data_IF_254155144123
#
_entry.id   IF_254155144123
#
_cell.length_a   1.000
_cell.length_b   1.000
_cell.length_c   1.000
_cell.angle_alpha   90.00
_cell.angle_beta   90.00
_cell.angle_gamma   90.00
#
_symmetry.space_group_name_H-M   'P 1'
#
loop_
_entity.id
_entity.type
_entity.pdbx_description
1 polymer ?
#
# COMPACT_ATOMS: atom_id res chain seq x y z
N UNK A 1 -28.61 12.45 19.95
CA UNK A 1 -27.42 12.38 21.08
C UNK A 1 -26.38 10.89 20.22
N UNK A 2 -26.86 10.00 19.81
CA UNK A 2 -25.63 9.23 19.43
C UNK A 2 -25.09 9.38 18.28
N UNK A 3 -24.81 9.93 16.95
CA UNK A 3 -24.09 10.53 16.91
C UNK A 3 -22.63 11.54 16.95
N UNK A 4 -22.97 12.15 17.73
CA UNK A 4 -22.17 13.05 18.49
C UNK A 4 -21.03 12.04 19.59
N UNK A 5 -21.73 11.26 20.48
CA UNK A 5 -20.99 10.34 20.88
C UNK A 5 -19.81 9.21 20.02
N UNK A 6 -20.61 8.92 18.93
CA UNK A 6 -19.73 8.03 18.00
C UNK A 6 -18.46 8.95 17.35
N UNK A 7 -18.68 9.89 16.86
CA UNK A 7 -18.02 10.84 16.64
C UNK A 7 -16.53 11.10 17.94
N UNK A 8 -17.22 11.56 18.91
CA UNK A 8 -15.83 11.60 20.43
C UNK A 8 -14.88 10.48 20.40
N UNK A 9 -15.71 9.16 20.19
CA UNK A 9 -14.91 7.94 20.41
C UNK A 9 -14.24 7.40 19.12
N UNK A 10 -14.67 7.98 18.28
CA UNK A 10 -13.40 7.95 17.05
C UNK A 10 -12.21 9.00 16.81
N UNK A 11 -12.71 10.12 17.12
CA UNK A 11 -11.75 11.40 17.19
C UNK A 11 -10.65 10.72 18.32
N UNK A 12 -10.80 10.47 19.72
CA UNK A 12 -9.96 9.70 20.57
C UNK A 12 -9.45 8.33 20.04
N UNK A 13 -9.84 7.60 19.48
CA UNK A 13 -8.94 6.38 18.52
C UNK A 13 -8.11 6.85 17.48
N UNK A 14 -8.41 7.69 16.68
CA UNK A 14 -8.02 8.18 15.78
C UNK A 14 -6.64 8.76 16.23
N UNK A 15 -6.33 9.57 17.44
CA UNK A 15 -5.82 10.09 18.11
C UNK A 15 -4.59 9.17 19.10
N UNK A 16 -4.79 7.73 19.21
CA UNK A 16 -4.14 6.97 20.10
C UNK A 16 -3.51 5.79 19.44
N UNK A 17 -4.05 5.36 18.10
CA UNK A 17 -3.53 4.25 17.26
C UNK A 17 -3.10 4.67 15.85
N UNK A 18 -2.18 3.81 15.37
CA UNK A 18 -1.45 3.91 13.86
C UNK A 18 -2.41 3.20 13.01
N UNK A 19 -4.00 3.39 12.76
CA UNK A 19 -4.59 2.48 11.56
C UNK A 19 -5.25 3.66 10.33
N UNK A 20 -6.33 3.04 9.69
CA UNK A 20 -6.91 3.27 8.89
C UNK A 20 -7.46 4.88 9.47
N UNK A 21 -8.20 4.41 10.71
CA UNK A 21 -9.07 6.09 11.25
C UNK A 21 -8.52 7.32 11.16
N UNK A 22 -6.66 7.20 11.42
CA UNK A 22 -6.05 8.54 11.33
C UNK A 22 -5.62 8.75 9.53
N UNK A 23 -5.71 8.18 9.29
CA UNK A 23 -5.53 8.53 7.41
C UNK A 23 -6.75 9.06 7.02
N UNK A 24 -7.95 8.44 7.69
CA UNK A 24 -9.10 9.31 7.37
C UNK A 24 -9.13 10.75 7.99
N UNK A 25 -8.61 10.64 9.22
CA UNK A 25 -8.67 12.24 10.03
C UNK A 25 -7.69 13.15 9.30
N UNK A 26 -6.77 12.34 8.87
CA UNK A 26 -5.18 13.18 8.44
C UNK A 26 -6.02 13.58 5.93
N UNK A 27 -6.85 12.78 5.62
CA UNK A 27 -7.76 13.33 4.90
C UNK A 27 -8.53 14.38 5.12
N UNK A 28 -9.50 14.49 5.96
CA UNK A 28 -10.24 15.16 6.24
C UNK A 28 -9.78 16.64 6.38
N UNK A 29 -8.58 16.44 7.25
CA UNK A 29 -8.01 17.66 7.94
C UNK A 29 -7.41 18.34 6.71
N UNK A 30 -6.55 17.48 5.86
CA UNK A 30 -6.29 18.42 4.53
C UNK A 30 -6.62 19.15 3.65
N UNK A 31 -8.18 17.89 3.44
CA UNK A 31 -9.10 18.75 2.59
C UNK A 31 -9.84 19.98 2.70
N UNK A 32 -10.47 19.91 3.81
CA UNK A 32 -11.07 21.14 5.09
C UNK A 32 -9.81 22.44 4.48
N UNK A 33 -8.20 21.65 4.93
CA UNK A 33 -7.51 22.87 4.79
C UNK A 33 -7.09 23.66 3.66
N UNK A 34 -7.35 22.48 2.27
CA UNK A 34 -7.32 23.03 1.01
C UNK A 34 -8.02 23.78 0.37
N UNK A 35 -9.66 23.10 0.70
CA UNK A 35 -10.79 24.11 0.63
C UNK A 35 -10.94 25.32 0.90
N UNK A 36 -10.82 25.53 2.51
CA UNK A 36 -10.52 26.80 2.88
C UNK A 36 -9.76 27.64 2.19
N UNK A 37 -7.87 27.61 1.97
CA UNK A 37 -7.47 28.26 1.52
C UNK A 37 -7.55 28.28 0.01
N UNK A 38 -8.13 27.36 -0.75
CA UNK A 38 -8.89 27.58 -2.10
C UNK A 38 -10.11 28.78 -2.04
N UNK A 39 -10.86 29.13 -1.04
CA UNK A 39 -11.96 29.44 -0.97
C UNK A 39 -11.32 31.00 -0.27
N UNK A 40 -10.67 31.20 0.26
CA UNK A 40 -9.54 32.44 0.66
C UNK A 40 -8.75 32.99 -0.46
N UNK A 41 -8.07 31.94 -1.45
CA UNK A 41 -7.31 32.88 -2.51
C UNK A 41 -9.43 33.00 -3.49
N UNK A 42 -9.51 32.37 -3.87
CA UNK A 42 -11.01 32.99 -5.06
C UNK A 42 -11.81 33.68 -4.20
N UNK A 43 -11.91 33.93 -2.89
CA UNK A 43 -12.83 35.28 -2.59
C UNK A 43 -12.12 36.49 -2.24
N UNK A 44 -11.02 36.80 -1.42
CA UNK A 44 -10.44 37.42 -1.02
C UNK A 44 -9.27 38.08 -2.13
N UNK A 45 -8.64 37.19 -2.67
CA UNK A 45 -7.69 37.42 -3.79
C UNK A 45 -8.13 37.83 -5.21
N UNK A 46 -9.26 37.23 -5.41
CA UNK A 46 -9.60 37.25 -7.11
C UNK A 46 -10.40 38.12 -6.74
N UNK A 47 -11.42 38.73 -6.04
CA UNK A 47 -12.85 39.05 -5.93
C UNK A 47 -13.45 38.10 -6.46
N UNK A 48 -13.97 36.65 -6.53
CA UNK A 48 -14.90 36.24 -7.81
C UNK A 48 -16.32 36.41 -6.88
N UNK A 49 -17.27 36.25 -8.42
CA UNK A 49 -18.48 35.98 -8.24
C UNK A 49 -19.32 34.62 -8.05
N UNK A 50 -18.10 33.99 -7.91
CA UNK A 50 -18.74 32.33 -7.28
C UNK A 50 -17.84 31.49 -7.16
N UNK A 51 -17.15 31.88 -5.65
CA UNK A 51 -15.68 31.76 -5.59
C UNK A 51 -15.83 29.64 -5.05
N UNK A 52 -16.91 29.63 -4.88
CA UNK A 52 -17.16 27.96 -4.92
C UNK A 52 -16.34 26.67 -5.67
N UNK A 53 -16.31 27.15 -6.64
CA UNK A 53 -15.21 26.43 -7.79
C UNK A 53 -13.91 26.52 -7.57
N UNK A 54 -13.09 26.68 -6.73
CA UNK A 54 -11.90 26.96 -6.36
C UNK A 54 -11.85 25.66 -5.04
N UNK A 55 -12.57 25.55 -3.85
CA UNK A 55 -12.68 24.97 -2.94
C UNK A 55 -13.01 23.41 -3.32
N UNK A 56 -14.26 23.23 -4.33
CA UNK A 56 -14.50 22.08 -4.94
C UNK A 56 -13.60 20.81 -5.68
N UNK A 57 -12.42 22.31 -6.49
CA UNK A 57 -11.53 21.78 -7.23
C UNK A 57 -10.47 21.32 -6.21
N UNK A 58 -10.17 21.64 -5.26
CA UNK A 58 -8.93 21.52 -4.30
C UNK A 58 -9.53 20.57 -3.64
N UNK A 59 -10.76 19.80 -3.38
CA UNK A 59 -10.90 19.07 -2.80
C UNK A 59 -11.25 17.99 -3.36
N UNK A 60 -11.60 17.56 -4.84
CA UNK A 60 -11.56 16.57 -5.84
C UNK A 60 -10.25 15.97 -5.89
N UNK A 61 -9.28 16.79 -5.85
CA UNK A 61 -8.18 16.14 -6.16
C UNK A 61 -7.33 15.59 -4.87
N UNK A 62 -7.63 15.91 -3.69
CA UNK A 62 -7.31 15.03 -2.59
C UNK A 62 -7.36 13.91 -2.44
N UNK A 63 -8.50 12.97 -3.59
CA UNK A 63 -8.73 11.98 -3.19
C UNK A 63 -7.91 11.14 -3.84
N UNK A 64 -6.85 11.47 -4.68
CA UNK A 64 -6.44 11.23 -5.82
C UNK A 64 -4.46 10.89 -5.29
N UNK A 65 -3.83 9.69 -5.36
CA UNK A 65 -2.62 10.15 -5.34
C UNK A 65 -1.98 10.68 -6.19
N UNK A 66 -0.98 11.58 -5.65
CA UNK A 66 -0.12 12.89 -5.98
C UNK A 66 0.31 12.36 -7.49
N UNK A 67 0.84 11.38 -7.91
CA UNK A 67 0.49 11.17 -9.54
C UNK A 67 -0.27 11.07 -10.10
N UNK A 68 -1.57 10.57 -9.36
CA UNK A 68 -2.94 10.97 -9.84
C UNK A 68 -3.56 12.06 -10.21
N UNK A 69 -3.47 12.69 -8.80
CA UNK A 69 -3.62 14.32 -8.90
C UNK A 69 -3.07 15.11 -9.68
N UNK A 70 -1.99 15.09 -10.07
CA UNK A 70 -1.25 15.80 -11.29
C UNK A 70 -2.15 15.56 -12.56
N UNK A 71 -2.02 14.48 -13.10
CA UNK A 71 -2.79 14.04 -14.51
C UNK A 71 -4.58 13.84 -14.35
N UNK A 72 -4.86 14.24 -13.00
CA UNK A 72 -6.61 14.42 -13.07
C UNK A 72 -6.83 15.57 -13.05
N UNK A 73 -5.76 16.43 -12.18
CA UNK A 73 -6.25 17.70 -12.25
C UNK A 73 -6.12 18.41 -13.24
N UNK A 74 -5.30 17.88 -14.37
CA UNK A 74 -4.85 18.33 -15.95
C UNK A 74 -6.42 17.28 -16.76
N UNK A 75 -6.64 16.28 -16.43
CA UNK A 75 -8.17 15.76 -16.73
C UNK A 75 -9.12 16.50 -16.81
N UNK A 76 -9.08 16.85 -15.20
CA UNK A 76 -10.76 17.83 -14.97
C UNK A 76 -10.71 18.97 -15.22
N UNK A 77 -9.21 19.58 -15.14
CA UNK A 77 -9.30 21.02 -15.83
C UNK A 77 -10.04 21.41 -17.75
N UNK A 78 -9.00 20.37 -18.01
CA UNK A 78 -9.84 20.25 -19.47
C UNK A 78 -10.89 19.94 -19.65
N UNK A 79 -11.78 18.71 -19.17
CA UNK A 79 -13.17 18.87 -18.54
C UNK A 79 -14.36 19.49 -18.51
N UNK A 80 -13.45 20.20 -17.45
CA UNK A 80 -14.11 21.58 -16.99
C UNK A 80 -14.00 22.74 -18.01
N UNK A 81 -12.93 22.37 -18.79
CA UNK A 81 -12.69 23.89 -19.95
C UNK A 81 -14.01 23.16 -21.30
N UNK A 82 -13.74 22.07 -21.51
CA UNK A 82 -14.48 21.51 -22.52
C UNK A 82 -16.31 21.95 -22.06
N UNK A 83 -16.15 21.96 -20.87
CA UNK A 83 -17.91 22.09 -20.10
C UNK A 83 -18.41 23.25 -20.85
N UNK A 84 -17.30 24.17 -19.92
CA UNK A 84 -17.40 25.88 -20.00
C UNK A 84 -17.48 26.37 -21.59
N UNK A 85 -16.63 25.97 -22.55
CA UNK A 85 -16.39 26.04 -23.84
C UNK A 85 -17.53 25.87 -24.40
N UNK A 86 -17.93 24.40 -24.37
CA UNK A 86 -20.04 23.94 -24.88
C UNK A 86 -20.77 24.93 -24.68
N UNK A 87 -20.99 25.31 -23.03
CA UNK A 87 -21.31 26.44 -22.75
C UNK A 87 -21.52 27.54 -23.62
N UNK A 88 -20.69 27.74 -23.46
CA UNK A 88 -20.18 29.28 -24.10
C UNK A 88 -20.91 29.22 -25.11
N UNK A 89 -20.37 27.95 -26.39
CA UNK A 89 -21.16 28.39 -27.78
C UNK A 89 -22.50 28.27 -28.10
N UNK A 90 -22.93 27.73 -27.33
CA UNK A 90 -24.45 27.09 -27.90
C UNK A 90 -24.78 28.68 -26.61
N UNK A 91 -24.57 29.22 -25.53
CA UNK A 91 -25.06 30.17 -25.10
C UNK A 91 -25.58 31.65 -25.75
N UNK A 92 -23.93 31.60 -26.27
CA UNK A 92 -24.27 32.79 -27.28
C UNK A 92 -24.84 32.88 -28.50
N UNK A 93 -25.20 31.38 -29.39
CA UNK A 93 -26.17 31.59 -30.19
C UNK A 93 -27.34 31.39 -29.89
N UNK A 94 -27.72 30.30 -29.03
CA UNK A 94 -28.81 30.28 -29.06
C UNK A 94 -29.79 31.01 -27.67
N UNK A 95 -28.97 31.49 -27.02
CA UNK A 95 -29.47 32.45 -25.67
C UNK A 95 -30.11 31.60 -24.80
N UNK A 96 -30.54 32.24 -23.49
CA UNK A 96 -30.92 31.33 -22.22
C UNK A 96 -32.24 30.94 -22.26
N UNK A 97 -32.49 29.84 -22.95
CA UNK A 97 -33.52 29.20 -22.92
C UNK A 97 -33.95 27.32 -22.89
N UNK A 98 -34.27 26.94 -22.59
CA UNK A 98 -34.58 25.87 -21.85
C UNK A 98 -34.04 24.53 -23.25
N UNK A 99 -34.42 24.98 -24.57
CA UNK A 99 -34.07 24.42 -25.64
C UNK A 99 -32.39 24.17 -25.95
N UNK A 100 -31.44 26.00 -25.42
CA UNK A 100 -30.44 25.71 -25.27
C UNK A 100 -29.97 24.88 -24.33
N UNK A 101 -30.68 24.75 -23.19
CA UNK A 101 -30.31 23.61 -21.49
C UNK A 101 -30.29 22.24 -22.52
N UNK A 102 -31.08 21.85 -23.42
CA UNK A 102 -31.15 20.49 -23.85
C UNK A 102 -29.78 20.39 -24.65
N UNK A 103 -29.87 21.32 -25.43
CA UNK A 103 -28.67 20.83 -26.44
C UNK A 103 -27.19 20.96 -25.65
N UNK A 104 -26.99 21.80 -24.76
CA UNK A 104 -25.66 21.86 -23.92
C UNK A 104 -25.70 20.71 -23.02
N UNK A 105 -26.50 20.00 -22.50
CA UNK A 105 -26.67 18.68 -22.00
C UNK A 105 -26.29 17.17 -22.76
N UNK A 106 -26.68 17.49 -23.83
CA UNK A 106 -27.14 16.62 -24.76
C UNK A 106 -24.89 16.90 -25.11
N UNK A 107 -24.49 17.82 -25.40
CA UNK A 107 -23.08 17.69 -26.61
C UNK A 107 -22.18 17.46 -25.08
N UNK A 108 -22.62 17.85 -23.78
CA UNK A 108 -21.59 18.15 -22.43
C UNK A 108 -21.44 15.88 -22.19
N UNK A 109 -22.98 15.53 -22.23
CA UNK A 109 -22.89 13.99 -22.24
C UNK A 109 -22.18 13.27 -22.65
N UNK A 110 -22.40 13.59 -24.30
CA UNK A 110 -21.38 12.93 -25.48
C UNK A 110 -20.32 13.43 -25.10
N UNK A 111 -19.65 14.68 -25.35
CA UNK A 111 -18.32 14.52 -24.80
C UNK A 111 -18.28 14.07 -23.65
N UNK A 112 -18.54 13.89 -22.47
CA UNK A 112 -18.30 13.19 -21.01
C UNK A 112 -17.88 11.66 -21.53
N UNK A 113 -18.58 10.95 -22.86
CA UNK A 113 -18.10 9.58 -23.09
C UNK A 113 -16.70 9.58 -23.59
N UNK A 114 -16.21 10.64 -24.14
CA UNK A 114 -14.79 10.21 -24.54
C UNK A 114 -13.47 9.42 -23.60
N UNK A 115 -12.35 8.69 -24.27
CA UNK A 115 -11.95 7.91 -23.17
C UNK A 115 -10.55 8.38 -22.99
N UNK A 116 -10.08 9.94 -23.05
CA UNK A 116 -9.26 10.39 -22.78
C UNK A 116 -9.33 11.40 -21.58
N UNK A 117 -10.57 11.45 -21.10
CA UNK A 117 -11.34 12.45 -20.00
C UNK A 117 -11.22 11.08 -18.09
N UNK A 118 -10.45 9.80 -18.82
CA UNK A 118 -10.79 8.58 -18.00
C UNK A 118 -11.75 8.75 -16.50
N UNK A 119 -11.53 8.94 -15.59
CA UNK A 119 -12.53 9.60 -14.24
C UNK A 119 -13.32 9.80 -14.23
N UNK A 120 -12.52 11.37 -15.15
CA UNK A 120 -13.36 12.91 -15.30
C UNK A 120 -14.66 12.91 -16.05
N UNK A 121 -14.94 11.92 -16.83
CA UNK A 121 -15.91 11.98 -17.66
C UNK A 121 -17.42 12.79 -17.07
N UNK A 122 -17.57 12.72 -16.14
CA UNK A 122 -19.23 13.20 -15.33
C UNK A 122 -18.71 14.66 -15.32
N UNK A 123 -17.48 15.21 -15.38
CA UNK A 123 -17.20 16.78 -15.06
C UNK A 123 -17.41 17.56 -15.82
N UNK A 124 -17.49 16.88 -17.30
CA UNK A 124 -17.57 17.70 -18.38
C UNK A 124 -18.91 18.29 -18.03
N UNK A 125 -20.20 17.43 -17.68
CA UNK A 125 -21.58 17.88 -17.74
C UNK A 125 -22.14 18.62 -16.53
N UNK A 126 -21.16 18.73 -15.23
CA UNK A 126 -21.50 19.20 -14.38
C UNK A 126 -20.47 20.66 -14.78
N UNK A 127 -19.52 20.57 -15.06
CA UNK A 127 -19.11 22.10 -15.32
C UNK A 127 -19.90 22.59 -16.36
N UNK A 128 -20.46 22.08 -17.66
CA UNK A 128 -21.30 22.40 -18.31
C UNK A 128 -22.62 23.03 -17.92
N UNK A 129 -23.41 22.61 -16.69
CA UNK A 129 -24.36 23.30 -16.30
C UNK A 129 -24.13 24.02 -15.21
N UNK A 130 -23.16 24.23 -14.48
CA UNK A 130 -22.93 25.12 -13.66
C UNK A 130 -22.23 26.36 -14.12
N UNK A 131 -21.79 26.30 -15.63
CA UNK A 131 -21.37 27.42 -16.63
C UNK A 131 -23.06 28.04 -16.83
N UNK A 132 -23.79 27.05 -17.73
CA UNK A 132 -25.17 27.58 -17.78
C UNK A 132 -25.96 28.31 -16.64
N UNK A 133 -26.02 27.62 -15.67
CA UNK A 133 -26.37 28.47 -14.17
C UNK A 133 -25.97 30.19 -14.36
N UNK A 134 -24.47 30.34 -14.23
CA UNK A 134 -23.83 31.50 -14.48
C UNK A 134 -24.23 32.43 -15.36
N UNK A 135 -24.07 31.68 -16.73
CA UNK A 135 -24.52 32.20 -18.10
C UNK A 135 -26.25 33.03 -17.89
N UNK A 136 -27.06 32.39 -17.45
CA UNK A 136 -28.37 32.74 -17.29
C UNK A 136 -28.48 33.87 -15.63
N UNK A 137 -27.80 33.57 -15.17
CA UNK A 137 -27.45 34.58 -13.99
C UNK A 137 -27.09 36.32 -14.29
N UNK A 138 -25.91 36.30 -15.62
CA UNK A 138 -25.25 37.43 -15.85
C UNK A 138 -26.17 38.25 -16.43
N UNK A 139 -26.29 39.77 -16.79
CA UNK A 139 -26.84 40.39 -17.29
C UNK A 139 -26.00 41.09 -18.77
N UNK A 140 -25.18 41.19 -18.75
CA UNK A 140 -24.25 42.06 -20.05
C UNK A 140 -23.31 40.86 -20.73
N UNK A 141 -23.48 40.79 -21.59
CA UNK A 141 -22.20 39.67 -22.74
C UNK A 141 -20.56 40.22 -21.96
N UNK A 142 -20.60 40.92 -21.89
CA UNK A 142 -18.91 40.75 -21.14
C UNK A 142 -18.89 40.95 -20.11
N UNK A 143 -19.81 40.78 -18.97
CA UNK A 143 -19.90 40.04 -17.79
C UNK A 143 -19.88 38.41 -18.03
N UNK A 144 -20.71 37.96 -19.09
CA UNK A 144 -20.99 36.37 -19.34
C UNK A 144 -19.47 35.41 -19.37
N UNK A 145 -18.64 36.87 -20.81
CA UNK A 145 -17.46 35.77 -20.83
C UNK A 145 -16.96 35.95 -19.73
N UNK A 146 -16.70 36.80 -19.03
CA UNK A 146 -15.91 37.28 -17.81
C UNK A 146 -16.14 35.83 -16.60
N UNK A 147 -16.96 35.94 -16.55
CA UNK A 147 -17.69 34.95 -15.67
C UNK A 147 -17.51 33.51 -15.66
N UNK A 148 -17.27 33.50 -17.10
CA UNK A 148 -17.12 31.56 -17.80
C UNK A 148 -16.15 31.82 -17.69
N UNK A 149 -14.98 32.90 -18.19
CA UNK A 149 -13.52 32.62 -17.71
C UNK A 149 -13.07 32.65 -16.37
N UNK A 150 -13.23 33.10 -15.67
CA UNK A 150 -13.37 33.02 -14.15
C UNK A 150 -13.65 31.71 -13.41
N UNK A 151 -14.94 30.80 -14.23
CA UNK A 151 -14.68 29.36 -13.39
C UNK A 151 -13.54 28.50 -14.05
N UNK A 152 -12.90 28.77 -15.00
CA UNK A 152 -11.88 28.22 -15.87
C UNK A 152 -10.43 28.89 -14.54
N UNK A 153 -10.03 29.75 -14.28
CA UNK A 153 -9.32 30.45 -13.26
C UNK A 153 -9.75 29.73 -11.62
N UNK A 154 -10.27 30.09 -11.29
CA UNK A 154 -11.15 29.42 -10.28
C UNK A 154 -10.64 27.63 -9.80
N UNK A 155 -11.05 26.94 -11.09
CA UNK A 155 -10.62 25.23 -11.02
C UNK A 155 -8.88 25.41 -11.10
N UNK A 156 -8.30 26.31 -12.19
CA UNK A 156 -6.75 26.61 -11.65
C UNK A 156 -6.16 26.18 -10.90
N UNK A 157 -6.64 27.30 -9.96
CA UNK A 157 -6.76 28.00 -8.45
C UNK A 157 -6.85 26.96 -7.75
N UNK A 158 -8.03 26.28 -7.49
CA UNK A 158 -8.16 25.30 -6.82
C UNK A 158 -7.43 23.61 -6.94
N UNK A 159 -7.27 23.63 -7.82
CA UNK A 159 -6.03 22.66 -8.31
C UNK A 159 -4.58 22.67 -7.93
N UNK A 160 -4.48 23.94 -7.99
CA UNK A 160 -3.30 24.61 -7.54
C UNK A 160 -2.78 24.25 -6.16
N UNK A 161 -4.17 24.89 -5.10
CA UNK A 161 -3.81 24.78 -3.95
C UNK A 161 -4.19 23.70 -3.30
N UNK A 162 -4.97 22.70 -3.67
CA UNK A 162 -5.27 20.90 -3.70
C UNK A 162 -4.47 20.28 -3.71
N UNK A 163 -3.40 20.45 -4.67
CA UNK A 163 -1.63 19.90 -5.45
C UNK A 163 -0.70 20.43 -4.33
N UNK A 164 -0.64 21.91 -3.65
CA UNK A 164 0.00 22.02 -2.73
C UNK A 164 -0.32 21.79 -1.17
N UNK A 165 -1.43 21.91 -1.02
CA UNK A 165 -1.78 21.36 0.18
C UNK A 165 -1.83 20.07 0.53
N UNK A 166 -2.14 19.19 -0.84
CA UNK A 166 -1.42 17.93 -0.56
C UNK A 166 -0.06 17.07 -0.86
N UNK A 167 1.17 18.07 -1.49
CA UNK A 167 2.43 17.40 -1.12
C UNK A 167 2.45 18.34 0.15
N UNK A 168 2.14 19.30 0.22
CA UNK A 168 2.78 20.18 1.95
C UNK A 168 2.30 19.41 2.85
N UNK A 169 1.37 18.74 2.98
CA UNK A 169 0.46 17.65 4.63
C UNK A 169 0.35 16.51 4.53
N UNK A 170 1.20 16.06 4.60
CA UNK A 170 1.52 14.55 5.14
C UNK A 170 0.64 13.82 3.33
N UNK A 171 1.97 13.77 2.37
CA UNK A 171 1.75 13.12 1.17
C UNK A 171 1.55 12.00 1.85
N UNK A 172 0.76 11.12 0.82
CA UNK A 172 0.04 9.80 1.44
C UNK A 172 0.91 8.64 0.43
N UNK A 173 2.25 8.55 1.13
CA UNK A 173 3.57 7.92 0.72
C UNK A 173 2.96 6.73 1.10
N UNK A 174 2.52 6.03 0.24
CA UNK A 174 1.90 4.48 -0.05
C UNK A 174 3.24 3.71 0.31
N UNK A 175 4.31 4.18 0.64
CA UNK A 175 5.80 3.28 0.86
C UNK A 175 5.07 2.66 2.40
N UNK A 176 4.22 3.36 3.01
CA UNK A 176 3.90 2.51 3.86
C UNK A 176 2.76 1.02 3.13
N UNK A 177 2.61 1.21 2.32
CA UNK A 177 1.90 -0.05 1.84
C UNK A 177 2.50 -1.48 1.54
N UNK A 178 4.07 -0.81 0.71
CA UNK A 178 4.58 -1.92 0.38
C UNK A 178 5.27 -2.70 1.73
N UNK A 179 5.66 -1.53 2.58
CA UNK A 179 6.04 -1.99 4.21
C UNK A 179 5.05 -2.41 5.01
N UNK A 180 3.60 -2.39 5.01
CA UNK A 180 2.53 -3.55 5.21
C UNK A 180 2.78 -4.22 4.43
N UNK A 181 2.46 -4.65 3.67
CA UNK A 181 2.84 -6.14 2.36
C UNK A 181 3.90 -6.79 3.07
N UNK A 182 4.88 -6.14 3.38
CA UNK A 182 6.25 -6.68 3.70
C UNK A 182 6.11 -7.26 5.22
N UNK A 183 5.52 -6.52 6.37
CA UNK A 183 5.51 -6.98 7.59
C UNK A 183 4.12 -7.61 7.92
N UNK A 184 3.18 -7.63 6.68
CA UNK A 184 2.04 -8.99 6.83
C UNK A 184 2.55 -10.36 6.33
N UNK A 185 3.74 -10.40 5.20
CA UNK A 185 4.31 -11.22 4.89
C UNK A 185 5.16 -12.27 6.13
N UNK A 186 5.70 -11.40 6.61
CA UNK A 186 6.62 -11.59 8.00
C UNK A 186 6.00 -12.45 8.73
N UNK A 187 4.99 -11.60 9.25
CA UNK A 187 3.61 -12.50 9.84
C UNK A 187 3.36 -13.49 10.00
N UNK A 188 2.87 -13.64 8.51
CA UNK A 188 2.36 -14.95 8.29
C UNK A 188 3.60 -16.16 8.04
N UNK A 189 4.70 -15.85 7.85
CA UNK A 189 5.97 -17.05 8.22
C UNK A 189 6.03 -17.10 9.74
N UNK A 190 5.88 -15.65 10.64
CA UNK A 190 6.29 -16.15 11.58
C UNK A 190 5.49 -17.12 12.52
N UNK A 191 3.57 -16.80 11.92
CA UNK A 191 2.78 -18.11 12.38
C UNK A 191 3.13 -19.29 11.96
N UNK A 192 3.66 -19.66 11.03
CA UNK A 192 3.82 -20.51 10.34
C UNK A 192 5.06 -21.56 10.74
N UNK A 193 5.80 -20.78 11.10
CA UNK A 193 7.49 -21.44 11.98
C UNK A 193 7.04 -21.53 12.83
N UNK A 194 6.24 -20.70 13.64
CA UNK A 194 5.69 -21.28 15.51
C UNK A 194 4.91 -22.17 15.54
N UNK A 195 3.93 -22.38 14.88
CA UNK A 195 3.19 -23.76 14.51
C UNK A 195 3.79 -24.79 14.18
N UNK A 196 4.75 -24.37 13.59
CA UNK A 196 6.00 -25.67 13.14
C UNK A 196 6.95 -26.31 13.99
N UNK A 197 7.25 -25.28 14.95
CA UNK A 197 7.87 -25.16 15.89
C UNK A 197 7.32 -26.50 17.06
N UNK A 198 5.98 -25.57 17.51
CA UNK A 198 5.08 -26.28 18.29
C UNK A 198 4.38 -27.76 18.14
N UNK A 199 4.06 -28.08 16.88
CA UNK A 199 4.22 -29.69 16.07
C UNK A 199 5.11 -30.34 15.89
N UNK A 200 6.72 -30.15 15.68
CA UNK A 200 7.47 -30.81 15.74
C UNK A 200 8.54 -30.98 17.46
N UNK A 201 8.44 -29.91 18.39
CA UNK A 201 8.73 -30.52 19.03
C UNK A 201 8.04 -31.41 20.37
N UNK A 202 6.10 -31.24 19.96
CA UNK A 202 5.44 -31.68 20.98
C UNK A 202 5.54 -33.30 20.39
N UNK A 203 5.96 -33.45 18.83
CA UNK A 203 6.02 -34.53 17.53
C UNK A 203 4.51 -34.37 17.26
N UNK A 204 3.78 -33.59 17.51
CA UNK A 204 2.36 -33.59 16.74
C UNK A 204 2.35 -33.22 15.20
N UNK A 205 2.48 -33.94 14.36
CA UNK A 205 2.61 -34.19 13.22
C UNK A 205 1.66 -34.62 12.26
N UNK A 206 0.53 -34.64 12.80
CA UNK A 206 -0.94 -35.29 12.46
C UNK A 206 -1.10 -34.88 10.98
N UNK A 207 -1.71 -35.72 10.10
CA UNK A 207 -2.33 -35.25 9.06
C UNK A 207 -2.97 -33.66 8.81
N UNK A 208 -3.81 -33.74 10.16
CA UNK A 208 -4.48 -32.21 9.90
C UNK A 208 -3.91 -31.13 10.17
N UNK A 209 -2.54 -31.11 11.23
CA UNK A 209 -1.56 -29.99 11.84
C UNK A 209 -0.94 -29.88 10.28
N UNK A 210 -0.58 -30.89 9.49
CA UNK A 210 0.46 -31.16 8.41
C UNK A 210 -0.67 -30.62 6.91
N UNK A 211 -1.87 -30.57 7.33
CA UNK A 211 -3.25 -29.63 6.17
C UNK A 211 -3.61 -28.32 6.86
N UNK A 212 -3.17 -28.26 7.87
CA UNK A 212 -3.26 -26.39 8.13
C UNK A 212 -1.79 -25.92 7.89
N UNK A 213 -0.49 -26.64 8.02
CA UNK A 213 0.57 -25.96 8.16
C UNK A 213 0.54 -25.47 6.22
N UNK A 214 0.21 -26.40 5.22
CA UNK A 214 0.04 -26.23 4.10
C UNK A 214 -0.67 -24.96 3.41
N UNK A 215 -2.15 -25.02 4.15
CA UNK A 215 -2.96 -23.99 3.74
C UNK A 215 -2.45 -22.77 4.90
N UNK A 216 -1.46 -22.20 5.80
CA UNK A 216 -0.52 -21.41 6.07
C UNK A 216 0.30 -20.70 4.95
N UNK A 217 0.77 -21.78 4.10
CA UNK A 217 2.39 -21.91 3.70
C UNK A 217 1.36 -21.24 2.47
N UNK A 218 0.28 -21.31 1.56
CA UNK A 218 -0.45 -20.97 0.35
C UNK A 218 -0.94 -19.98 1.16
N UNK A 219 -1.24 -19.61 2.17
CA UNK A 219 -1.75 -17.64 2.30
C UNK A 219 -0.09 -16.97 2.38
N UNK A 220 0.89 -17.80 3.31
CA UNK A 220 2.29 -16.88 3.07
C UNK A 220 2.18 -16.54 1.31
N UNK A 221 2.21 -17.63 0.59
CA UNK A 221 2.41 -17.37 -0.87
C UNK A 221 1.43 -16.20 -1.44
N UNK A 222 0.32 -16.20 -1.13
CA UNK A 222 -0.63 -15.17 -1.47
C UNK A 222 -0.65 -13.55 -0.71
N UNK A 223 0.10 -13.56 0.38
CA UNK A 223 0.87 -12.72 0.87
C UNK A 223 2.31 -11.62 0.02
N UNK A 224 2.57 -12.96 -0.22
CA UNK A 224 3.89 -12.31 -1.10
C UNK A 224 3.05 -11.83 -2.99
N UNK A 225 2.41 -12.27 -3.22
CA UNK A 225 1.87 -11.48 -4.26
C UNK A 225 1.34 -10.17 -4.09
N UNK A 226 0.50 -9.75 -2.86
CA UNK A 226 0.36 -8.81 -2.23
C UNK A 226 1.07 -7.54 -2.27
N UNK A 227 2.36 -8.26 -1.22
CA UNK A 227 3.82 -7.62 -1.21
C UNK A 227 4.01 -6.84 -2.65
N UNK A 228 4.08 -7.70 -3.85
CA UNK A 228 5.05 -7.47 -4.83
C UNK A 228 4.25 -6.39 -5.59
N UNK A 229 2.86 -6.72 -5.18
CA UNK A 229 1.30 -5.55 -6.39
C UNK A 229 1.92 -4.01 -5.51
N UNK A 230 2.04 -4.08 -4.11
CA UNK A 230 2.15 -2.81 -3.59
C UNK A 230 3.58 -2.11 -3.46
N UNK A 231 4.81 -2.84 -3.45
CA UNK A 231 5.77 -2.67 -4.13
C UNK A 231 5.97 -2.35 -5.49
N UNK A 232 5.35 -2.53 -6.50
CA UNK A 232 5.65 -1.96 -8.22
C UNK A 232 4.92 -0.80 -8.23
N UNK A 233 3.20 -0.90 -7.19
CA UNK A 233 2.51 0.38 -7.13
C UNK A 233 3.50 1.63 -6.71
N UNK A 234 4.05 1.13 -5.86
CA UNK A 234 5.19 2.24 -5.06
C UNK A 234 6.36 2.67 -5.89
N UNK A 235 6.72 1.64 -6.26
CA UNK A 235 8.40 1.69 -7.60
C UNK A 235 7.53 2.79 -8.44
N UNK A 236 6.42 2.65 -9.43
CA UNK A 236 5.77 3.30 -10.14
C UNK A 236 5.43 4.77 -9.94
N UNK A 237 5.48 5.38 -8.29
CA UNK A 237 4.82 6.18 -8.37
C UNK A 237 6.09 7.36 -7.75
N UNK A 238 7.30 6.33 -7.29
CA UNK A 238 8.61 7.77 -7.68
C UNK A 238 9.12 8.56 -8.11
N UNK A 239 9.25 8.37 -10.03
CA UNK A 239 9.93 9.62 -10.70
C UNK A 239 9.10 10.56 -10.48
N UNK A 240 7.42 10.80 -10.01
CA UNK A 240 7.30 11.85 -9.83
C UNK A 240 6.92 12.98 -8.82
N UNK A 241 7.24 12.43 -7.49
CA UNK A 241 7.58 13.03 -6.29
C UNK A 241 8.84 14.35 -6.23
N UNK A 242 8.07 15.67 -6.59
CA UNK A 242 8.99 16.73 -6.71
C UNK A 242 10.08 16.64 -5.59
N UNK A 243 9.30 16.61 -4.02
CA UNK A 243 10.32 16.24 -2.73
C UNK A 243 11.64 15.49 -2.82
N UNK A 244 11.37 14.77 -4.23
CA UNK A 244 13.03 13.80 -3.90
C UNK A 244 14.08 14.82 -4.44
N UNK A 245 13.44 16.53 -4.56
CA UNK A 245 14.88 17.75 -4.99
C UNK A 245 15.09 17.69 -3.25
N UNK A 246 14.16 17.65 -2.28
CA UNK A 246 14.58 18.19 -0.72
C UNK A 246 15.25 17.42 -0.06
N UNK A 247 16.83 18.36 0.34
CA UNK A 247 17.74 17.66 0.93
C UNK A 247 17.59 16.27 2.06
N UNK A 248 16.51 16.61 3.00
CA UNK A 248 16.19 16.17 3.83
C UNK A 248 15.68 14.84 4.19
N UNK A 249 14.94 13.96 2.85
CA UNK A 249 14.52 13.12 2.73
C UNK A 249 15.62 12.11 1.62
N UNK A 250 16.50 12.38 1.39
CA UNK A 250 17.01 11.46 0.42
C UNK A 250 18.12 9.90 0.80
N UNK A 251 17.26 9.71 1.91
CA UNK A 251 17.20 7.92 2.16
C UNK A 251 16.41 7.55 1.15
N UNK A 252 15.97 7.85 0.05
CA UNK A 252 14.65 7.19 -0.54
C UNK A 252 15.62 5.89 -1.51
N UNK A 253 16.44 5.60 -1.12
CA UNK A 253 17.48 4.44 -1.38
C UNK A 253 17.01 2.98 -1.44
N UNK A 254 15.86 3.03 -0.57
CA UNK A 254 15.73 1.92 0.04
C UNK A 254 14.68 0.77 -0.92
N UNK A 255 14.01 1.38 -1.87
CA UNK A 255 12.88 0.55 -2.62
C UNK A 255 13.82 -1.01 -3.22
N UNK A 256 14.95 -0.69 -3.64
CA UNK A 256 15.99 -2.11 -3.64
C UNK A 256 16.16 -3.00 -3.02
N UNK A 257 15.93 -2.01 -1.57
CA UNK A 257 16.27 -3.14 -0.38
C UNK A 257 15.22 -3.63 -0.04
N UNK A 258 14.12 -2.74 -0.27
CA UNK A 258 12.49 -3.95 0.18
C UNK A 258 12.25 -4.95 -0.87
N UNK A 259 12.72 -4.61 -2.32
CA UNK A 259 12.42 -5.76 -3.07
C UNK A 259 13.40 -6.70 -3.03
N UNK A 260 14.88 -6.97 -2.38
CA UNK A 260 15.30 -7.75 -1.81
C UNK A 260 14.96 -8.35 -1.07
N UNK A 261 14.56 -7.80 0.22
CA UNK A 261 13.71 -8.49 1.12
C UNK A 261 12.63 -9.71 0.83
N UNK A 262 11.96 -8.53 0.23
CA UNK A 262 10.41 -9.28 -0.32
C UNK A 262 10.95 -10.51 -1.56
N UNK A 263 11.46 -10.47 -2.02
CA UNK A 263 12.26 -11.54 -2.66
C UNK A 263 12.90 -12.73 -2.15
N UNK A 264 14.02 -12.21 -1.13
CA UNK A 264 14.00 -13.25 0.31
C UNK A 264 13.14 -14.01 0.92
N UNK A 265 12.56 -13.25 1.20
CA UNK A 265 11.07 -13.93 2.03
C UNK A 265 10.35 -14.87 0.96
N UNK A 266 10.45 -14.38 -0.27
CA UNK A 266 9.49 -15.07 -1.08
C UNK A 266 10.23 -16.46 -1.45
N UNK A 267 11.71 -16.35 -1.55
CA UNK A 267 12.50 -17.95 -1.42
C UNK A 267 11.78 -18.85 -0.37
N UNK A 268 12.00 -18.05 1.12
CA UNK A 268 11.86 -18.56 2.17
C UNK A 268 10.20 -19.20 2.29
N UNK A 269 9.52 -18.56 1.74
CA UNK A 269 7.77 -19.36 1.74
C UNK A 269 8.21 -20.65 0.80
N UNK A 270 9.08 -20.05 -0.64
CA UNK A 270 8.97 -21.14 -1.40
C UNK A 270 9.37 -22.43 -0.69
N UNK A 271 10.23 -22.48 0.17
CA UNK A 271 11.21 -23.56 0.74
C UNK A 271 9.93 -23.62 1.92
N UNK A 272 9.20 -22.98 2.84
CA UNK A 272 8.45 -23.81 4.12
C UNK A 272 7.41 -24.77 2.97
N UNK A 273 6.58 -23.72 1.70
CA UNK A 273 5.87 -24.62 0.86
C UNK A 273 6.12 -26.15 0.61
N UNK A 274 7.98 -25.81 0.31
CA UNK A 274 8.05 -27.28 -0.28
C UNK A 274 7.93 -28.25 1.38
N UNK A 275 8.32 -27.97 2.25
CA UNK A 275 8.78 -28.57 3.05
C UNK A 275 7.84 -28.95 3.90
N UNK A 276 6.79 -28.16 4.26
CA UNK A 276 5.09 -28.53 4.86
C UNK A 276 4.43 -29.55 3.80
N UNK A 277 4.59 -29.76 2.07
CA UNK A 277 4.37 -30.30 1.33
C UNK A 277 4.80 -32.00 1.72
N UNK A 278 5.89 -31.74 2.22
CA UNK A 278 6.98 -33.40 2.33
C UNK A 278 6.56 -33.69 4.13
N UNK A 279 6.34 -32.60 4.86
CA UNK A 279 5.93 -33.02 6.42
C UNK A 279 4.35 -33.81 6.06
N UNK A 280 3.68 -32.97 4.82
CA UNK A 280 2.26 -33.95 5.23
C UNK A 280 2.20 -35.28 4.23
N UNK A 281 3.31 -35.78 3.63
CA UNK A 281 3.92 -36.47 2.82
C UNK A 281 3.99 -38.10 4.01
N UNK A 282 3.82 -37.76 5.18
CA UNK A 282 4.34 -38.29 6.41
C UNK A 282 2.82 -39.05 6.70
N UNK A 283 3.05 -40.34 6.69
CA UNK A 283 1.82 -41.44 6.90
C UNK A 283 1.76 -42.32 7.48
N UNK A 284 2.92 -42.40 8.43
CA UNK A 284 2.79 -43.87 8.90
C UNK A 284 3.57 -43.52 10.32
N UNK A 285 2.89 -44.53 11.53
CA UNK A 285 3.41 -44.82 12.46
C UNK A 285 4.42 -45.20 12.73
N UNK A 286 5.88 -45.24 13.16
CA UNK A 286 6.58 -45.83 12.97
C UNK A 286 7.02 -46.25 14.41
N UNK A 287 7.64 -47.31 14.58
CA UNK A 287 8.14 -47.39 16.03
C UNK A 287 9.58 -48.27 15.95
N UNK A 288 10.21 -48.07 15.11
CA UNK A 288 11.81 -48.36 14.60
C UNK A 288 12.59 -47.31 14.96
N UNK A 289 12.39 -46.10 14.13
CA UNK A 289 13.62 -45.39 15.36
C UNK A 289 13.25 -43.97 16.37
N UNK A 290 13.68 -43.83 16.73
CA UNK A 290 14.01 -42.79 18.02
C UNK A 290 13.84 -41.11 17.01
N UNK A 291 13.27 -40.98 16.83
CA UNK A 291 13.12 -39.96 15.74
C UNK A 291 12.35 -38.44 16.46
N UNK A 292 12.38 -38.65 17.81
CA UNK A 292 11.88 -37.31 18.65
C UNK A 292 13.41 -36.31 18.96
N UNK A 293 14.44 -36.50 19.37
CA UNK A 293 15.96 -36.40 18.86
C UNK A 293 15.93 -35.09 17.65
N UNK A 294 15.93 -35.81 16.77
CA UNK A 294 15.96 -34.91 15.04
C UNK A 294 14.88 -33.73 14.63
N UNK A 295 13.03 -33.93 15.36
CA UNK A 295 12.08 -33.44 15.01
C UNK A 295 12.29 -32.39 16.26
N UNK A 296 12.84 -32.41 17.48
CA UNK A 296 13.31 -31.11 18.41
C UNK A 296 14.18 -30.64 18.12
N UNK A 297 15.76 -30.81 17.59
CA UNK A 297 16.35 -30.16 16.99
C UNK A 297 15.81 -29.14 15.74
N UNK A 298 15.08 -29.74 14.62
CA UNK A 298 14.32 -29.19 13.79
C UNK A 298 13.39 -28.01 14.45
N UNK A 299 12.56 -28.13 15.51
CA UNK A 299 11.81 -27.37 16.21
C UNK A 299 12.52 -26.09 16.75
N UNK A 300 13.59 -26.75 17.44
CA UNK A 300 14.51 -25.00 17.82
C UNK A 300 14.96 -24.59 16.66
N UNK A 301 15.32 -25.09 15.47
CA UNK A 301 15.94 -24.29 14.71
C UNK A 301 14.23 -23.12 13.97
N UNK A 302 13.50 -23.76 13.34
CA UNK A 302 12.20 -23.40 13.14
C UNK A 302 11.53 -22.31 14.60
N UNK A 303 11.73 -22.60 15.63
CA UNK A 303 11.54 -21.35 16.49
C UNK A 303 12.68 -20.53 16.51
N UNK A 304 13.78 -20.56 15.94
CA UNK A 304 15.01 -19.49 15.62
C UNK A 304 14.62 -18.68 14.51
N UNK A 305 13.93 -19.33 13.52
CA UNK A 305 14.15 -18.63 12.49
C UNK A 305 12.20 -17.54 12.44
N UNK A 306 11.85 -18.24 12.93
CA UNK A 306 10.37 -17.37 13.64
C UNK A 306 11.23 -15.97 14.34
N UNK A 307 11.93 -16.20 15.18
CA UNK A 307 12.16 -15.25 15.62
C UNK A 307 13.36 -13.83 15.15
N UNK A 308 13.44 -14.34 13.81
CA UNK A 308 13.92 -13.64 12.99
C UNK A 308 12.93 -12.74 12.10
N UNK A 309 11.66 -13.72 11.76
CA UNK A 309 10.35 -13.13 11.51
C UNK A 309 9.94 -12.22 11.76
N UNK A 310 9.56 -12.13 12.97
CA UNK A 310 9.10 -11.36 14.20
C UNK A 310 10.12 -10.19 14.07
N UNK A 311 11.16 -10.22 13.84
CA UNK A 311 11.17 -9.14 13.63
C UNK A 311 11.54 -8.41 12.45
N UNK A 312 11.43 -8.92 11.46
CA UNK A 312 10.55 -8.62 10.31
C UNK A 312 9.36 -7.87 9.92
N UNK A 313 8.39 -8.26 11.09
CA UNK A 313 6.91 -8.17 10.95
C UNK A 313 7.06 -6.62 12.32
N UNK A 314 7.84 -6.67 12.70
CA UNK A 314 7.79 -5.87 13.27
C UNK A 314 9.09 -4.55 12.91
N UNK A 315 9.76 -4.39 12.04
CA UNK A 315 10.61 -3.78 11.16
C UNK A 315 10.10 -2.40 11.47
N UNK A 316 10.81 -1.48 11.78
CA UNK A 316 10.54 0.44 11.89
C UNK A 316 11.45 0.86 11.42
N UNK A 317 11.03 2.26 10.61
CA UNK A 317 12.50 2.66 10.06
C UNK A 317 13.10 3.56 11.25
N UNK A 318 12.94 3.95 12.37
CA UNK A 318 13.50 4.64 13.72
C UNK A 318 14.43 3.60 14.36
N UNK A 319 14.18 2.68 14.12
CA UNK A 319 14.76 1.58 15.07
C UNK A 319 15.95 0.69 14.19
N UNK A 320 15.71 0.67 12.77
CA UNK A 320 16.02 -0.53 12.14
C UNK A 320 17.34 -0.52 12.45
N UNK A 321 18.72 0.08 12.40
CA UNK A 321 19.87 -0.05 13.57
C UNK A 321 20.01 -1.33 14.33
N UNK A 322 19.25 -1.01 14.88
CA UNK A 322 18.86 -1.90 16.70
C UNK A 322 18.20 -3.11 15.92
N UNK A 323 17.66 -2.95 15.45
CA UNK A 323 16.71 -4.01 14.29
C UNK A 323 17.38 -4.93 13.90
N UNK A 324 18.62 -4.34 13.03
CA UNK A 324 19.78 -5.04 12.36
C UNK A 324 20.39 -5.42 12.95
N UNK A 325 21.05 -5.14 14.09
CA UNK A 325 22.12 -6.04 15.16
C UNK A 325 21.42 -7.15 15.48
N UNK A 326 20.24 -6.96 16.17
CA UNK A 326 19.96 -7.70 16.98
C UNK A 326 19.07 -9.32 15.78
N UNK A 327 19.00 -8.83 14.20
CA UNK A 327 18.50 -10.08 13.46
C UNK A 327 19.68 -11.01 13.09
N UNK A 328 20.86 -10.21 13.34
CA UNK A 328 22.11 -10.96 13.12
C UNK A 328 22.82 -11.56 14.09
N UNK A 329 22.49 -11.41 15.45
CA UNK A 329 22.67 -12.20 16.33
C UNK A 329 21.72 -13.13 16.67
N UNK A 330 20.27 -12.94 16.38
CA UNK A 330 19.52 -14.36 15.63
C UNK A 330 19.67 -15.16 14.62
N UNK A 331 20.17 -14.68 13.81
CA UNK A 331 20.82 -15.35 12.85
C UNK A 331 21.81 -16.27 12.96
N UNK A 332 23.02 -15.63 14.03
CA UNK A 332 24.24 -16.69 14.34
C UNK A 332 22.93 -17.82 15.31
N UNK A 333 21.84 -17.30 16.15
CA UNK A 333 21.48 -18.50 16.91
C UNK A 333 21.23 -19.49 16.05
N UNK A 334 20.11 -19.26 14.56
CA UNK A 334 19.71 -19.99 13.78
C UNK A 334 20.34 -20.50 13.44
N UNK A 335 21.67 -20.38 13.02
CA UNK A 335 23.19 -20.86 12.37
C UNK A 335 23.64 -22.63 13.61
N UNK A 336 23.55 -21.87 14.81
CA UNK A 336 23.71 -23.03 15.72
C UNK A 336 22.49 -23.70 15.93
N UNK A 337 21.27 -23.53 16.05
CA UNK A 337 20.52 -24.57 15.27
C UNK A 337 20.80 -25.63 14.28
N UNK A 338 20.54 -24.76 13.37
CA UNK A 338 20.69 -25.63 11.41
C UNK A 338 22.02 -26.65 12.33
N UNK A 339 23.16 -26.45 12.86
CA UNK A 339 24.32 -27.07 13.46
C UNK A 339 23.87 -28.57 14.06
N UNK A 340 22.91 -28.36 14.62
CA UNK A 340 22.37 -29.21 15.72
C UNK A 340 21.37 -30.47 14.91
N UNK A 341 20.60 -29.72 14.26
CA UNK A 341 19.64 -30.39 13.42
C UNK A 341 20.96 -31.79 12.46
N UNK A 342 22.12 -30.69 11.80
CA UNK A 342 23.03 -31.66 11.38
C UNK A 342 23.51 -32.62 11.81
N UNK A 343 23.98 -32.34 12.97
CA UNK A 343 24.69 -33.04 14.62
C UNK A 343 23.47 -34.71 14.37
N UNK A 344 22.48 -33.70 14.96
CA UNK A 344 21.45 -34.92 15.26
C UNK A 344 21.43 -35.83 13.86
N UNK A 345 21.15 -35.90 12.69
CA UNK A 345 20.79 -36.28 12.03
C UNK A 345 22.29 -36.99 11.73
N UNK A 346 23.33 -36.86 11.53
CA UNK A 346 24.45 -38.20 11.70
C UNK A 346 24.17 -38.86 12.53
N UNK A 347 24.29 -38.32 14.07
CA UNK A 347 24.37 -39.11 15.07
C UNK A 347 23.11 -41.04 15.51
N UNK A 348 21.95 -39.74 14.54
CA UNK A 348 21.39 -41.05 15.01
C UNK A 348 20.65 -41.84 13.43
N UNK A 349 22.06 -41.76 12.51
CA UNK A 349 21.64 -42.12 11.39
C UNK A 349 20.51 -42.71 10.62
N UNK A 350 20.00 -40.98 10.46
CA UNK A 350 18.48 -41.12 9.49
C UNK A 350 18.89 -41.42 8.13
N UNK A 351 17.84 -41.76 7.80
CA UNK A 351 17.70 -43.07 6.31
C UNK A 351 17.32 -41.50 5.40
N UNK A 352 18.79 -40.32 4.76
CA UNK A 352 18.46 -39.67 4.18
C UNK A 352 18.15 -39.88 2.80
N UNK A 353 18.73 -40.72 2.18
CA UNK A 353 17.90 -42.01 0.80
C UNK A 353 17.10 -41.92 0.78
N UNK A 354 16.05 -42.33 1.92
CA UNK A 354 14.97 -42.54 1.53
C UNK A 354 13.81 -41.83 1.14
N UNK A 355 13.65 -41.38 -0.28
CA UNK A 355 12.67 -40.56 -0.96
C UNK A 355 11.24 -40.54 -0.79
N UNK A 356 11.15 -42.00 0.43
CA UNK A 356 9.81 -42.41 1.01
C UNK A 356 9.49 -41.47 2.86
N UNK A 357 10.37 -41.04 2.91
CA UNK A 357 10.91 -39.97 4.27
C UNK A 357 11.26 -38.71 4.24
N UNK A 358 10.53 -37.92 4.88
CA UNK A 358 10.96 -36.23 5.01
C UNK A 358 12.06 -36.36 5.55
N UNK A 359 12.63 -36.68 5.65
CA UNK A 359 14.03 -36.04 6.38
C UNK A 359 15.66 -36.13 5.91
N UNK A 360 15.41 -36.45 4.10
CA UNK A 360 16.40 -35.91 3.34
C UNK A 360 16.24 -34.71 3.20
N UNK A 361 14.69 -34.31 3.09
CA UNK A 361 14.39 -33.29 2.97
C UNK A 361 13.92 -32.12 3.48
N UNK A 362 14.21 -32.38 5.14
CA UNK A 362 13.86 -31.78 5.63
C UNK A 362 15.49 -31.15 5.99
N UNK A 363 16.56 -31.40 6.12
CA UNK A 363 18.03 -31.50 6.21
C UNK A 363 17.86 -30.56 4.91
N UNK A 364 18.05 -30.85 3.75
CA UNK A 364 18.21 -30.08 2.73
C UNK A 364 17.75 -28.62 2.78
N UNK A 365 16.24 -28.57 3.31
CA UNK A 365 15.70 -27.38 3.30
C UNK A 365 15.61 -26.59 4.06
N UNK A 366 16.30 -26.90 5.42
CA UNK A 366 16.75 -25.93 6.75
C UNK A 366 18.03 -25.19 6.46
N UNK A 367 19.15 -26.01 5.61
CA UNK A 367 19.90 -25.30 5.21
C UNK A 367 19.75 -24.15 4.12
N UNK A 368 18.68 -24.20 3.13
CA UNK A 368 18.54 -23.36 1.99
C UNK A 368 17.44 -22.21 2.77
N UNK A 369 16.54 -22.72 3.93
CA UNK A 369 16.09 -21.43 5.03
C UNK A 369 16.78 -20.68 5.81
N UNK A 370 17.60 -21.46 5.99
CA UNK A 370 18.83 -20.64 6.78
C UNK A 370 19.55 -19.64 5.66
N UNK A 371 19.75 -20.15 4.48
CA UNK A 371 20.59 -19.29 3.43
C UNK A 371 19.92 -18.08 3.42
N UNK A 372 18.62 -18.57 3.18
CA UNK A 372 17.91 -17.27 2.85
C UNK A 372 17.79 -16.37 3.78
N UNK A 373 17.26 -16.71 4.77
CA UNK A 373 17.50 -15.96 6.03
C UNK A 373 18.27 -15.41 6.09
N UNK A 374 19.65 -15.93 6.59
CA UNK A 374 20.70 -15.01 6.33
C UNK A 374 21.39 -14.01 5.16
N UNK A 375 20.57 -14.51 3.92
CA UNK A 375 20.82 -12.85 3.08
C UNK A 375 19.62 -12.21 3.31
N UNK A 376 18.18 -12.23 3.83
CA UNK A 376 17.89 -11.21 4.37
C UNK A 376 18.28 -10.35 5.52
N UNK A 377 18.82 -10.64 6.75
CA UNK A 377 19.69 -10.51 7.16
C UNK A 377 21.19 -9.14 7.15
N UNK A 378 21.45 -9.61 5.87
CA UNK A 378 22.94 -9.26 5.59
C UNK A 378 22.13 -7.74 4.91
N UNK A 379 20.93 -8.02 4.36
CA UNK A 379 20.41 -7.09 3.13
C UNK A 379 20.12 -5.99 3.79
N UNK A 380 19.66 -6.24 4.94
CA UNK A 380 19.03 -4.95 6.29
C UNK A 380 20.27 -4.36 7.10
N UNK A 381 21.13 -5.43 7.12
CA UNK A 381 22.53 -4.61 8.23
C UNK A 381 22.87 -3.89 7.12
N UNK A 382 23.17 -4.14 5.41
CA UNK A 382 24.13 -3.11 5.06
C UNK A 382 23.08 -1.71 4.47
N UNK A 383 21.52 -1.87 4.92
CA UNK A 383 20.93 -0.84 4.17
C UNK A 383 20.48 0.02 6.00
N UNK A 384 21.03 -0.54 7.32
CA UNK A 384 21.32 0.06 8.20
C UNK A 384 22.60 1.09 8.35
N UNK A 385 23.42 0.43 7.53
CA UNK A 385 25.24 1.02 7.54
C UNK A 385 25.09 2.14 6.57
N UNK A 386 24.04 2.30 5.61
CA UNK A 386 23.89 3.56 4.47
C UNK A 386 23.29 4.92 4.92
#
# INVERSE_FOLDING_TARGET
MTWAASCGSWLKRALRAPGHERNTALLVGKSALAATLAWWVAYDLLNAASPAFAPFSAVLIMNATIYRSVWQSLRYTAAVTVGVAVQAAVGFVAGPDLFAFVLVAVIALCLGQWPALGEQRSQVATAAFFAFSTYVTATGTGERVSQLGQIIVLVLVGCGVGLAVNLCVAPPLRYRSAEHGLRALAAEVEALLDDMSDGLCTGDVDAERARQWRAAGESAQRAVGQARAGLSTAENSLPFNPRRLLPAHRGYLSFERYRQSVDALERAVYQLGSLTRSLGRWRETENTYTYAPALRAYADFAGSLRDIAHILAALDSDTLTEQAEEMCRLASIAQEALDEVLSTAREDELPLSDASRPYGVLVVEAGRLMEEFQNTCDVLKETADA
#
